data_IF_873729116712
#
_entry.id   IF_873729116712
#
_cell.length_a   1.000
_cell.length_b   1.000
_cell.length_c   1.000
_cell.angle_alpha   90.00
_cell.angle_beta   90.00
_cell.angle_gamma   90.00
#
_symmetry.space_group_name_H-M   'P 1'
#
loop_
_entity.id
_entity.type
_entity.pdbx_description
1 polymer ?
#
# COMPACT_ATOMS: atom_id res chain seq x y z
N UNK A 1 -42.31 -40.64 -14.33
CA UNK A 1 -41.04 -40.79 -13.69
C UNK A 1 -39.59 -40.02 -14.43
N UNK A 2 -39.50 -39.65 -16.06
CA UNK A 2 -38.53 -38.99 -16.40
C UNK A 2 -38.50 -37.50 -16.07
N UNK A 3 -39.77 -37.25 -16.30
CA UNK A 3 -39.80 -35.66 -16.25
C UNK A 3 -39.16 -34.61 -14.84
N UNK A 4 -39.41 -35.62 -14.22
CA UNK A 4 -38.95 -35.08 -12.70
C UNK A 4 -37.38 -35.11 -12.72
N UNK A 5 -36.33 -36.09 -13.30
CA UNK A 5 -35.72 -36.30 -12.99
C UNK A 5 -34.72 -34.83 -13.89
N UNK A 6 -34.70 -34.96 -14.86
CA UNK A 6 -34.81 -33.79 -15.69
C UNK A 6 -35.05 -32.11 -14.95
N UNK A 7 -36.06 -32.23 -14.64
CA UNK A 7 -35.94 -31.19 -13.45
C UNK A 7 -34.75 -30.90 -12.49
N UNK A 8 -34.80 -32.23 -11.67
CA UNK A 8 -33.67 -32.14 -10.83
C UNK A 8 -32.14 -31.69 -11.16
N UNK A 9 -31.71 -32.82 -12.60
CA UNK A 9 -30.38 -31.63 -12.84
C UNK A 9 -30.46 -30.99 -13.76
N UNK A 10 -31.43 -30.12 -13.65
CA UNK A 10 -31.37 -28.65 -13.64
C UNK A 10 -31.22 -27.50 -12.85
N UNK A 11 -31.71 -28.46 -11.45
CA UNK A 11 -31.09 -27.02 -10.02
C UNK A 11 -30.12 -27.02 -10.19
N UNK A 12 -29.04 -27.09 -10.10
CA UNK A 12 -27.91 -27.17 -10.18
C UNK A 12 -27.47 -25.43 -10.96
N UNK A 13 -28.46 -25.13 -11.78
CA UNK A 13 -27.79 -23.96 -12.64
C UNK A 13 -28.48 -23.24 -11.71
N UNK A 14 -29.33 -23.24 -10.69
CA UNK A 14 -29.36 -22.32 -9.63
C UNK A 14 -28.54 -21.39 -8.04
N UNK A 15 -26.95 -22.47 -8.86
CA UNK A 15 -26.20 -21.70 -7.82
C UNK A 15 -25.90 -20.42 -7.78
N UNK A 16 -26.04 -19.29 -6.87
CA UNK A 16 -26.07 -18.28 -6.75
C UNK A 16 -24.57 -18.26 -6.88
N UNK A 17 -23.84 -17.19 -8.00
CA UNK A 17 -22.51 -17.08 -7.73
C UNK A 17 -22.55 -16.17 -6.71
N UNK A 18 -21.50 -16.09 -5.68
CA UNK A 18 -20.85 -15.45 -4.57
C UNK A 18 -21.35 -13.79 -5.71
N UNK A 19 -21.95 -12.53 -5.09
CA UNK A 19 -21.61 -11.64 -5.38
C UNK A 19 -20.64 -11.18 -5.75
N UNK A 20 -19.80 -10.58 -6.53
CA UNK A 20 -18.35 -10.48 -7.29
C UNK A 20 -18.31 -9.17 -6.04
N UNK A 21 -17.58 -8.80 -5.48
CA UNK A 21 -17.18 -7.29 -4.38
C UNK A 21 -16.61 -6.64 -5.61
N UNK A 22 -17.02 -5.50 -5.33
CA UNK A 22 -16.27 -4.09 -6.27
C UNK A 22 -15.83 -3.57 -4.99
N UNK A 23 -14.46 -4.02 -5.09
CA UNK A 23 -13.70 -2.89 -3.48
C UNK A 23 -13.27 -1.72 -3.95
N UNK A 24 -14.02 -1.06 -3.60
CA UNK A 24 -13.23 0.78 -4.42
C UNK A 24 -12.57 1.78 -3.47
N UNK A 25 -12.15 0.96 -1.84
CA UNK A 25 -11.53 1.73 -1.19
C UNK A 25 -10.53 0.87 -0.79
N UNK A 26 -9.44 0.99 -0.35
CA UNK A 26 -7.90 1.00 0.14
C UNK A 26 -7.67 1.97 1.09
N UNK A 27 -7.33 0.60 2.11
CA UNK A 27 -6.85 1.45 3.71
C UNK A 27 -5.87 1.00 4.27
N UNK A 28 -4.30 1.83 4.12
CA UNK A 28 -3.36 0.89 4.51
C UNK A 28 -2.46 1.87 5.91
N UNK A 29 -2.34 0.54 6.73
CA UNK A 29 -2.17 0.97 8.46
C UNK A 29 -0.66 1.24 8.31
N UNK A 30 -0.01 1.89 9.34
CA UNK A 30 1.32 2.10 9.64
C UNK A 30 1.92 1.02 10.11
N UNK A 31 2.79 0.31 9.55
CA UNK A 31 3.95 -0.66 10.09
C UNK A 31 5.20 -0.15 10.11
N UNK A 32 5.92 0.92 9.99
CA UNK A 32 7.07 0.85 9.89
C UNK A 32 7.45 0.44 8.72
N UNK A 33 8.75 -0.27 8.93
CA UNK A 33 9.48 -0.65 8.12
C UNK A 33 8.68 -2.08 7.62
N UNK A 34 7.94 -2.85 8.95
CA UNK A 34 7.13 -3.49 7.69
C UNK A 34 6.02 -3.38 6.53
N UNK A 35 5.70 -2.11 6.15
CA UNK A 35 5.74 -1.60 5.17
C UNK A 35 5.95 -2.10 3.75
N UNK A 36 7.17 -2.38 3.94
CA UNK A 36 7.55 -3.26 2.67
C UNK A 36 7.00 -4.63 2.06
N UNK A 37 5.85 -5.07 3.22
CA UNK A 37 5.23 -6.31 2.88
C UNK A 37 3.72 -5.84 1.99
N UNK A 38 3.98 -4.46 2.00
CA UNK A 38 2.90 -3.95 0.75
C UNK A 38 2.99 -4.57 -0.34
N UNK A 39 4.62 -4.60 -1.22
CA UNK A 39 4.70 -4.88 -2.35
C UNK A 39 4.39 -6.16 -2.78
N UNK A 40 4.42 -7.22 -1.66
CA UNK A 40 3.39 -8.86 -2.33
C UNK A 40 1.59 -8.46 -2.27
N UNK A 41 1.53 -7.22 -1.08
CA UNK A 41 0.03 -7.35 -1.16
C UNK A 41 -0.38 -6.87 -2.63
N UNK A 42 0.43 -5.47 -3.04
CA UNK A 42 -0.07 -4.76 -4.28
C UNK A 42 0.18 -6.43 -5.64
N UNK A 43 1.00 -6.93 -5.60
CA UNK A 43 0.97 -8.04 -6.74
C UNK A 43 0.20 -9.07 -6.38
N UNK A 44 -0.65 -9.11 -5.65
CA UNK A 44 -2.11 -10.50 -5.69
C UNK A 44 -3.09 -9.41 -5.74
N UNK A 45 -3.34 -8.09 -5.47
CA UNK A 45 -4.24 -7.61 -5.57
C UNK A 45 -4.32 -6.97 -7.35
N UNK A 46 -2.75 -6.83 -7.57
CA UNK A 46 -2.78 -6.50 -9.39
C UNK A 46 -3.28 -7.88 -9.70
N UNK A 47 -2.96 -9.01 -9.93
CA UNK A 47 -2.84 -10.46 -10.52
C UNK A 47 -4.84 -10.23 -10.27
N UNK A 48 -5.36 -10.57 -8.90
CA UNK A 48 -6.81 -10.26 -8.98
C UNK A 48 -7.88 -9.25 -9.59
N UNK A 49 -6.97 -8.56 -10.40
CA UNK A 49 -7.47 -7.07 -10.80
C UNK A 49 -8.29 -6.20 -9.53
N UNK A 50 -8.05 -6.50 -8.97
CA UNK A 50 -8.70 -5.80 -7.62
C UNK A 50 -8.18 -4.39 -7.59
N UNK A 51 -6.14 -4.28 -7.97
CA UNK A 51 -6.33 -2.69 -7.49
C UNK A 51 -6.21 -1.88 -8.62
N UNK A 52 -7.15 -2.34 -10.23
CA UNK A 52 -7.44 -1.58 -11.08
C UNK A 52 -8.66 -0.91 -10.53
N UNK A 53 -9.43 -1.27 -9.55
CA UNK A 53 -10.92 -1.25 -8.88
C UNK A 53 -10.89 0.01 -7.82
N UNK A 54 -9.30 -0.11 -7.37
CA UNK A 54 -9.25 0.83 -5.90
C UNK A 54 -9.89 2.24 -6.93
N UNK A 55 -10.93 3.40 -6.04
CA UNK A 55 -10.93 4.72 -6.18
C UNK A 55 -10.53 5.74 -5.06
N UNK A 56 -10.53 5.25 -4.02
CA UNK A 56 -9.96 5.53 -2.88
C UNK A 56 -9.08 5.40 -1.76
N UNK A 57 -7.48 5.99 -1.52
CA UNK A 57 -6.97 5.40 -0.72
C UNK A 57 -6.67 5.80 0.04
N UNK A 58 -6.80 5.97 1.33
CA UNK A 58 -6.44 6.13 2.79
C UNK A 58 -5.02 5.29 3.17
N UNK A 59 -4.22 6.13 4.11
CA UNK A 59 -2.65 5.23 4.15
C UNK A 59 -2.34 6.32 5.72
N UNK A 60 -1.54 5.83 6.72
CA UNK A 60 -0.95 6.05 7.91
C UNK A 60 0.88 6.12 7.65
N UNK A 61 1.50 6.71 8.12
CA UNK A 61 2.76 6.65 8.24
C UNK A 61 3.24 5.56 6.60
N UNK A 62 3.98 4.52 7.38
CA UNK A 62 4.38 4.01 6.27
C UNK A 62 3.08 3.65 5.25
N UNK A 63 2.35 2.94 5.22
CA UNK A 63 1.14 3.17 4.70
C UNK A 63 0.80 4.04 3.58
N UNK A 64 0.56 5.75 4.02
CA UNK A 64 0.58 6.71 3.47
C UNK A 64 1.59 6.44 2.38
N UNK A 65 2.64 6.89 2.34
CA UNK A 65 3.60 6.20 1.25
C UNK A 65 3.46 5.34 -0.06
N UNK A 66 2.99 3.75 0.75
CA UNK A 66 2.51 2.85 -0.18
C UNK A 66 1.05 3.13 -0.92
N UNK A 67 0.05 3.75 -0.15
CA UNK A 67 -0.80 4.94 -0.84
C UNK A 67 -0.87 5.89 -1.12
N UNK A 68 0.29 6.66 -1.77
CA UNK A 68 0.48 7.40 -2.75
C UNK A 68 0.83 6.95 -4.07
N UNK A 69 1.79 6.15 -3.89
CA UNK A 69 2.06 5.10 -5.26
C UNK A 69 1.43 4.54 -6.21
N UNK A 70 0.30 3.79 -5.76
CA UNK A 70 -1.30 3.60 -5.71
C UNK A 70 -1.90 4.78 -6.22
N UNK A 71 -2.05 5.64 -5.45
CA UNK A 71 -3.23 6.73 -6.08
C UNK A 71 -2.39 7.53 -7.31
N UNK A 72 -1.36 7.61 -7.57
CA UNK A 72 -0.53 8.08 -8.82
C UNK A 72 -0.35 6.98 -9.73
N UNK A 73 -1.13 5.74 -9.70
CA UNK A 73 -0.99 4.85 -10.95
C UNK A 73 0.16 4.15 -11.06
N UNK A 74 1.30 4.01 -9.85
CA UNK A 74 2.06 2.44 -9.76
C UNK A 74 1.53 1.33 -10.37
N UNK A 75 2.28 0.48 -11.20
CA UNK A 75 2.23 -0.71 -11.07
C UNK A 75 2.47 -1.64 -9.66
N UNK A 76 2.62 -2.72 -9.36
CA UNK A 76 2.71 -3.52 -8.61
C UNK A 76 4.29 -3.87 -8.81
N UNK A 77 4.89 -3.78 -9.90
CA UNK A 77 5.87 -4.26 -9.73
C UNK A 77 6.77 -2.86 -9.66
N UNK A 78 6.56 -1.48 -10.10
CA UNK A 78 7.10 -0.41 -9.84
C UNK A 78 7.32 -0.21 -8.41
N UNK A 79 5.90 -0.53 -7.39
CA UNK A 79 6.09 -0.43 -5.83
C UNK A 79 7.36 -1.13 -5.49
N UNK A 80 6.90 -2.43 -6.15
CA UNK A 80 8.58 -3.20 -5.57
C UNK A 80 9.30 -3.06 -5.42
N UNK A 81 10.11 -2.69 -6.52
CA UNK A 81 11.12 -2.66 -6.84
C UNK A 81 11.56 -0.65 -5.91
N UNK A 82 10.89 0.25 -5.87
CA UNK A 82 10.44 1.27 -5.07
C UNK A 82 11.14 0.80 -3.63
N UNK A 83 10.31 -0.25 -3.53
CA UNK A 83 10.19 -0.56 -1.86
C UNK A 83 11.95 -1.33 -1.76
N UNK A 84 12.24 -2.02 -2.76
CA UNK A 84 13.63 -2.65 -2.51
C UNK A 84 14.66 -2.06 -2.56
N UNK A 85 14.24 -0.39 -2.99
CA UNK A 85 15.70 0.10 -3.04
C UNK A 85 15.54 1.29 -2.17
N UNK A 86 14.54 1.25 -1.28
CA UNK A 86 14.19 2.11 -0.07
C UNK A 86 15.42 2.17 0.78
N UNK A 87 16.23 3.75 0.95
CA UNK A 87 17.23 4.09 1.80
C UNK A 87 16.85 4.14 2.83
N UNK A 88 16.41 3.58 3.67
CA UNK A 88 15.68 3.60 5.13
C UNK A 88 16.44 3.69 6.36
N UNK A 89 17.92 3.30 6.08
CA UNK A 89 19.03 3.92 7.02
C UNK A 89 19.41 5.32 6.76
N UNK A 90 19.23 6.30 5.87
CA UNK A 90 19.50 7.39 5.23
C UNK A 90 18.82 8.08 5.33
N UNK A 91 17.61 7.86 6.01
CA UNK A 91 16.36 8.89 6.87
C UNK A 91 16.79 9.31 7.77
N UNK A 92 17.26 8.79 8.90
CA UNK A 92 17.79 9.17 9.53
C UNK A 92 18.65 10.37 9.55
N UNK A 93 18.73 11.50 9.32
CA UNK A 93 19.44 12.44 8.60
C UNK A 93 19.78 13.44 9.83
N UNK A 94 19.79 13.06 11.02
CA UNK A 94 19.72 13.82 12.29
C UNK A 94 21.49 13.69 12.94
N UNK A 95 22.44 14.73 13.17
CA UNK A 95 23.61 14.80 13.38
C UNK A 95 23.97 14.72 14.99
N UNK A 96 24.66 14.75 15.89
CA UNK A 96 25.19 15.32 16.83
C UNK A 96 24.29 14.79 17.58
N UNK A 97 24.18 13.06 17.74
CA UNK A 97 23.51 12.48 18.89
C UNK A 97 22.29 13.29 19.93
N UNK A 98 22.36 13.32 21.17
CA UNK A 98 20.95 13.43 21.97
C UNK A 98 21.34 14.99 22.39
N UNK A 99 22.49 15.58 22.07
CA UNK A 99 22.35 17.50 22.12
C UNK A 99 22.22 18.10 21.12
N UNK A 100 22.74 17.41 19.93
CA UNK A 100 21.93 17.98 18.27
C UNK A 100 20.47 17.53 17.94
N UNK A 101 19.69 16.64 18.75
CA UNK A 101 18.45 16.31 18.81
C UNK A 101 18.11 17.15 19.54
N UNK A 102 18.07 17.75 20.67
CA UNK A 102 17.69 18.57 21.95
C UNK A 102 17.89 20.09 20.76
N UNK A 103 19.00 20.56 20.79
CA UNK A 103 19.10 21.47 19.98
C UNK A 103 18.29 22.11 18.35
N UNK A 104 18.04 21.00 17.62
CA UNK A 104 17.27 21.14 16.58
C UNK A 104 16.00 21.29 17.12
N UNK A 105 15.23 20.30 18.04
CA UNK A 105 13.93 20.43 18.60
C UNK A 105 13.95 21.89 18.81
N UNK A 106 14.58 22.29 19.80
CA UNK A 106 14.10 24.06 20.44
C UNK A 106 14.60 25.13 19.77
N UNK A 107 15.64 24.63 18.45
CA UNK A 107 16.00 26.18 17.67
C UNK A 107 15.34 25.76 15.99
N UNK A 108 14.92 24.86 15.89
CA UNK A 108 14.32 23.87 14.48
C UNK A 108 13.24 23.86 14.48
N UNK A 109 12.64 23.29 13.50
CA UNK A 109 11.42 23.04 13.05
C UNK A 109 11.21 20.93 13.48
N UNK A 110 12.39 20.61 14.02
CA UNK A 110 11.81 18.58 14.34
C UNK A 110 13.60 18.70 15.21
N UNK A 111 13.13 17.44 15.02
CA UNK A 111 14.86 16.24 15.51
C UNK A 111 15.69 15.93 14.34
N UNK A 112 14.94 15.83 13.63
CA UNK A 112 15.21 15.31 12.21
C UNK A 112 15.57 16.35 11.10
N UNK A 113 16.20 16.12 10.08
CA UNK A 113 16.03 17.28 9.27
C UNK A 113 15.16 16.72 7.98
N UNK A 114 14.90 16.00 7.81
CA UNK A 114 14.20 15.06 7.07
C UNK A 114 14.49 15.36 5.18
N UNK A 115 15.80 15.64 5.00
CA UNK A 115 15.83 16.27 3.86
C UNK A 115 15.94 14.57 2.72
N UNK A 116 16.81 14.41 3.10
CA UNK A 116 17.06 13.20 2.44
C UNK A 116 15.65 12.15 2.10
N UNK A 117 15.04 11.95 2.89
CA UNK A 117 13.28 11.26 3.01
C UNK A 117 12.50 12.34 1.97
N UNK A 118 12.76 13.72 1.84
CA UNK A 118 12.03 14.88 1.32
C UNK A 118 12.38 14.51 -0.22
N UNK A 119 13.70 14.34 -0.46
CA UNK A 119 14.34 14.56 -1.72
C UNK A 119 13.77 13.10 -2.13
N UNK A 120 13.91 12.04 -1.62
CA UNK A 120 13.30 10.43 -2.08
C UNK A 120 11.85 10.83 -2.33
N UNK A 121 11.07 11.28 -1.52
CA UNK A 121 9.54 11.65 -1.97
C UNK A 121 9.32 12.35 -3.26
N UNK A 122 10.17 13.30 -3.29
CA UNK A 122 10.15 13.75 -4.42
C UNK A 122 10.41 13.46 -6.15
N UNK A 123 10.86 12.18 -5.88
CA UNK A 123 11.58 11.20 -6.62
C UNK A 123 10.38 10.51 -7.12
N UNK A 124 9.53 9.95 -6.13
CA UNK A 124 8.22 8.97 -6.95
C UNK A 124 7.42 9.88 -7.66
N UNK A 125 7.53 11.00 -7.47
CA UNK A 125 5.96 12.15 -7.80
C UNK A 125 6.44 12.95 -8.98
#
# INVERSE_FOLDING_TARGET
>A
MKPLLLCALLFPTLVFAQPKYDYQNLVLEGGGIKGLAYAGVFAVLEEQQVLQQIQRVAGTSAGSIAGLMVSIGYTASEIDSVMMELPIQKFNDGKGGVVGKYRRFRKGYGIYKGRVFEKWLQSLI
#
